data_IF_122950405134
#
_entry.id   IF_122950405134
#
_cell.length_a   1.000
_cell.length_b   1.000
_cell.length_c   1.000
_cell.angle_alpha   90.00
_cell.angle_beta   90.00
_cell.angle_gamma   90.00
#
_symmetry.space_group_name_H-M   'P 1'
#
loop_
_entity.id
_entity.type
_entity.pdbx_description
1 polymer ?
#
# COMPACT_ATOMS: atom_id res chain seq x y z
N UNK A 1 -16.76 6.52 -18.22
CA UNK A 1 -16.14 5.61 -17.32
C UNK A 1 -14.70 5.95 -17.15
N UNK A 2 -14.34 5.45 -15.78
CA UNK A 2 -12.62 5.89 -15.29
C UNK A 2 -11.56 5.01 -16.75
N UNK A 3 -11.11 5.96 -16.94
CA UNK A 3 -9.98 5.76 -18.21
C UNK A 3 -8.64 5.07 -17.59
N UNK A 4 -8.33 5.03 -16.21
CA UNK A 4 -6.99 5.23 -15.48
C UNK A 4 -7.44 4.33 -14.47
N UNK A 5 -7.15 2.82 -14.58
CA UNK A 5 -7.63 1.82 -13.22
C UNK A 5 -5.72 1.70 -12.72
N UNK A 6 -4.81 1.76 -12.82
CA UNK A 6 -3.28 0.85 -12.90
C UNK A 6 -2.47 1.98 -13.23
N UNK A 7 -1.20 2.33 -13.07
CA UNK A 7 -0.25 3.28 -13.60
C UNK A 7 0.69 1.91 -13.19
N UNK A 8 1.90 1.45 -14.07
CA UNK A 8 2.97 0.96 -13.69
C UNK A 8 2.84 -0.44 -12.85
N UNK A 9 1.87 -0.78 -12.68
CA UNK A 9 1.73 -1.89 -12.41
C UNK A 9 1.64 -3.51 -13.37
N UNK A 10 2.59 -4.37 -12.80
CA UNK A 10 2.66 -5.62 -13.38
C UNK A 10 1.57 -6.25 -13.61
N UNK A 11 1.57 -6.54 -14.56
CA UNK A 11 0.15 -8.08 -15.50
C UNK A 11 -0.29 -8.80 -14.15
N UNK A 12 -1.48 -9.01 -14.07
CA UNK A 12 -1.78 -10.21 -12.72
C UNK A 12 -1.02 -11.19 -13.57
N UNK A 13 -1.15 -12.51 -12.11
CA UNK A 13 -0.45 -13.72 -12.88
C UNK A 13 -0.96 -14.51 -11.34
N UNK A 14 -0.70 -15.84 -11.62
CA UNK A 14 -0.88 -16.87 -10.29
C UNK A 14 -0.06 -16.54 -9.28
N UNK A 15 -0.16 -16.48 -8.28
CA UNK A 15 0.55 -16.13 -6.97
C UNK A 15 1.59 -17.26 -7.01
N UNK A 16 3.14 -16.62 -6.69
CA UNK A 16 4.44 -17.07 -7.55
C UNK A 16 5.50 -16.29 -6.08
N UNK A 17 6.13 -17.48 -5.47
CA UNK A 17 7.02 -16.65 -4.80
C UNK A 17 8.62 -17.87 -5.51
N UNK A 18 9.64 -16.81 -5.61
CA UNK A 18 10.95 -17.76 -6.55
C UNK A 18 10.91 -18.37 -5.19
N UNK A 19 11.92 -19.95 -5.49
CA UNK A 19 12.53 -20.61 -4.47
C UNK A 19 13.94 -20.75 -5.44
N UNK A 20 15.42 -21.24 -4.32
CA UNK A 20 16.41 -21.70 -5.04
C UNK A 20 16.28 -23.35 -5.98
N UNK A 21 15.40 -24.33 -5.24
CA UNK A 21 15.24 -25.24 -5.89
C UNK A 21 13.44 -25.40 -5.68
N UNK A 22 13.14 -26.60 -7.28
CA UNK A 22 11.59 -27.26 -6.91
C UNK A 22 11.23 -28.04 -5.16
N UNK A 23 11.82 -28.53 -4.91
CA UNK A 23 12.52 -28.98 -3.63
C UNK A 23 12.05 -28.27 -2.55
N UNK A 24 12.44 -26.83 -2.12
CA UNK A 24 12.44 -25.80 -1.33
C UNK A 24 10.90 -25.24 -1.22
N UNK A 25 10.31 -25.41 -2.83
CA UNK A 25 8.65 -24.55 -2.96
C UNK A 25 8.04 -25.21 -2.67
N UNK A 26 8.12 -26.92 -2.38
CA UNK A 26 7.23 -27.48 -2.22
C UNK A 26 6.98 -28.05 -0.88
N UNK A 27 7.86 -27.64 0.04
CA UNK A 27 8.29 -27.68 1.55
C UNK A 27 8.57 -26.62 2.31
N UNK A 28 8.58 -25.53 2.20
CA UNK A 28 8.78 -24.22 2.54
C UNK A 28 7.99 -23.27 2.98
N UNK A 29 7.00 -22.33 3.90
CA UNK A 29 6.56 -21.61 3.46
C UNK A 29 7.27 -20.30 2.83
N UNK A 30 6.45 -19.43 2.24
CA UNK A 30 6.75 -18.02 1.51
C UNK A 30 7.78 -17.24 1.97
N UNK A 31 8.06 -16.99 3.74
CA UNK A 31 8.52 -16.67 4.77
C UNK A 31 9.85 -17.06 4.31
N UNK A 32 10.52 -18.24 4.38
CA UNK A 32 11.11 -18.86 3.78
C UNK A 32 12.24 -18.71 2.69
N UNK A 33 11.56 -18.34 1.83
CA UNK A 33 12.52 -18.06 0.55
C UNK A 33 13.14 -16.97 0.62
N UNK A 34 14.98 -17.45 0.42
CA UNK A 34 16.15 -16.08 0.18
C UNK A 34 15.57 -14.88 -0.48
N UNK A 35 14.10 -15.10 -1.21
CA UNK A 35 13.97 -13.83 -2.38
C UNK A 35 12.47 -13.56 -1.95
N UNK A 36 12.02 -13.51 -0.36
CA UNK A 36 11.34 -13.02 0.34
C UNK A 36 11.60 -11.86 0.82
N UNK A 37 10.64 -10.63 1.30
CA UNK A 37 11.12 -9.64 2.42
C UNK A 37 9.70 -9.24 2.52
N UNK A 38 9.24 -9.55 4.12
CA UNK A 38 8.29 -9.16 4.48
C UNK A 38 7.87 -7.56 5.03
N UNK A 39 7.38 -6.82 4.16
CA UNK A 39 7.08 -6.05 4.67
C UNK A 39 5.90 -5.31 5.80
N UNK A 40 5.35 -6.74 6.31
CA UNK A 40 4.53 -6.29 7.65
C UNK A 40 4.98 -6.12 8.63
N UNK A 41 4.54 -5.88 10.07
CA UNK A 41 4.52 -5.06 10.83
C UNK A 41 4.08 -3.34 11.00
N UNK A 42 4.87 -2.60 12.40
CA UNK A 42 4.60 -0.90 12.31
C UNK A 42 4.70 -0.12 11.12
N UNK A 43 4.56 0.60 10.60
CA UNK A 43 4.70 1.82 10.05
C UNK A 43 4.47 3.28 10.50
N UNK A 44 5.55 4.08 10.09
CA UNK A 44 4.93 5.29 10.35
C UNK A 44 3.71 5.67 9.48
N UNK A 45 2.59 6.75 10.16
CA UNK A 45 1.36 6.81 9.65
C UNK A 45 0.73 8.51 10.13
N UNK A 46 0.76 9.38 9.15
CA UNK A 46 -0.12 10.51 8.87
C UNK A 46 -1.75 10.21 8.04
N UNK A 47 -2.30 11.08 8.95
CA UNK A 47 -4.21 11.34 8.35
C UNK A 47 -4.49 12.17 7.62
N UNK A 48 -4.82 12.68 6.58
CA UNK A 48 -5.23 13.69 6.10
C UNK A 48 -6.33 13.65 5.88
N UNK A 49 -7.42 15.11 5.89
CA UNK A 49 -8.52 15.68 5.32
C UNK A 49 -8.90 15.04 3.86
N UNK A 50 -8.10 15.40 2.91
CA UNK A 50 -8.19 15.22 1.73
C UNK A 50 -7.08 15.07 1.10
N UNK A 51 -6.80 14.66 0.04
CA UNK A 51 -5.64 14.09 -0.69
C UNK A 51 -4.77 15.48 -1.12
N UNK A 52 -5.37 16.32 -1.77
CA UNK A 52 -4.69 17.52 -1.63
C UNK A 52 -3.70 18.22 -0.63
N UNK A 53 -4.11 17.78 0.23
CA UNK A 53 -3.27 18.51 1.38
C UNK A 53 -1.90 17.66 1.89
N UNK A 54 -1.87 16.34 0.79
CA UNK A 54 -0.68 15.81 1.21
C UNK A 54 0.39 16.14 0.10
N UNK A 55 1.31 16.89 0.63
CA UNK A 55 2.14 17.70 0.56
C UNK A 55 3.55 17.28 1.14
N UNK A 56 4.44 17.50 0.18
CA UNK A 56 5.93 16.95 0.51
C UNK A 56 6.15 17.94 1.94
N UNK A 57 6.25 18.80 1.84
CA UNK A 57 5.69 19.69 3.04
C UNK A 57 5.00 19.65 4.25
N UNK A 58 3.89 18.97 3.93
CA UNK A 58 2.88 18.30 5.29
C UNK A 58 3.40 17.45 5.50
N UNK A 59 3.75 16.55 4.56
CA UNK A 59 4.50 15.06 4.94
C UNK A 59 5.84 14.97 6.24
N UNK A 60 6.56 15.52 5.45
CA UNK A 60 7.43 16.23 6.66
C UNK A 60 7.43 16.85 7.60
N UNK A 61 6.49 17.52 7.67
CA UNK A 61 6.40 18.43 9.38
C UNK A 61 5.46 17.78 9.86
N UNK A 62 5.71 17.21 11.40
CA UNK A 62 5.06 16.92 12.71
C UNK A 62 5.08 16.02 12.85
N UNK A 63 4.84 15.26 13.76
CA UNK A 63 4.95 14.07 13.97
C UNK A 63 4.20 12.75 13.46
N UNK A 64 4.96 11.46 13.64
CA UNK A 64 4.24 10.35 13.02
C UNK A 64 3.69 9.52 14.05
N UNK A 65 2.76 8.72 13.52
CA UNK A 65 2.30 7.89 14.51
C UNK A 65 2.47 6.66 14.70
N UNK A 66 2.99 5.67 14.90
CA UNK A 66 2.50 4.07 14.58
C UNK A 66 1.35 3.45 14.00
N UNK A 67 1.60 2.53 13.06
CA UNK A 67 0.12 1.86 12.56
C UNK A 67 0.75 0.48 12.31
N UNK A 68 0.04 -0.28 12.68
CA UNK A 68 0.21 -1.90 11.88
C UNK A 68 -0.39 -2.16 10.57
N UNK A 69 0.48 -2.90 10.33
CA UNK A 69 0.34 -3.07 8.94
C UNK A 69 0.44 -4.54 8.58
N UNK A 70 -0.68 -5.72 8.12
CA UNK A 70 -2.21 -5.14 7.49
C UNK A 70 -2.73 -4.36 8.53
N UNK A 71 -3.79 -4.03 8.53
CA UNK A 71 -5.07 -3.43 9.24
C UNK A 71 -5.49 -2.19 8.42
N UNK A 72 -6.72 -1.99 9.15
CA UNK A 72 -7.69 -0.79 8.54
C UNK A 72 -7.25 0.69 9.75
N UNK A 73 -7.31 1.38 9.01
CA UNK A 73 -6.84 2.40 10.24
C UNK A 73 -8.03 2.78 10.79
N UNK A 74 -9.26 2.90 10.18
CA UNK A 74 -10.64 2.91 11.19
C UNK A 74 -10.35 2.22 12.43
N UNK A 75 -9.94 0.83 12.28
CA UNK A 75 -10.25 0.21 13.81
C UNK A 75 -8.67 0.54 14.87
N UNK A 76 -8.26 1.27 14.02
CA UNK A 76 -6.61 1.56 14.97
C UNK A 76 -6.72 3.39 14.93
N UNK A 77 -7.71 3.52 15.34
CA UNK A 77 -8.38 5.13 16.17
C UNK A 77 -8.39 6.27 15.06
N UNK A 78 -8.36 5.91 14.02
CA UNK A 78 -8.30 7.14 12.51
C UNK A 78 -9.36 6.80 11.70
N UNK A 79 -10.17 8.40 12.03
CA UNK A 79 -11.59 8.45 11.38
C UNK A 79 -12.36 7.26 11.76
N UNK A 80 -14.01 7.08 10.93
CA UNK A 80 -14.58 6.35 11.59
C UNK A 80 -15.18 5.57 10.36
N UNK A 81 -15.41 3.95 10.51
CA UNK A 81 -16.40 3.25 9.69
C UNK A 81 -17.35 3.38 9.31
N UNK A 82 -17.95 3.07 8.52
CA UNK A 82 -19.12 3.43 7.82
C UNK A 82 -20.14 1.81 7.33
N UNK A 83 -21.16 1.97 7.53
CA UNK A 83 -21.68 0.95 7.73
C UNK A 83 -23.07 1.11 6.82
N UNK A 84 -23.50 1.06 5.37
CA UNK A 84 -24.35 1.27 4.78
C UNK A 84 -25.02 0.01 3.59
N UNK A 85 -25.92 0.01 3.83
CA UNK A 85 -26.57 -1.30 2.76
C UNK A 85 -26.46 -0.78 1.21
N UNK A 86 -27.26 -0.09 0.85
CA UNK A 86 -27.30 0.72 -0.34
C UNK A 86 -27.04 1.75 -0.85
N UNK A 87 -26.54 3.06 -0.17
CA UNK A 87 -26.23 3.76 -0.14
C UNK A 87 -25.32 4.24 -0.25
N UNK A 88 -24.54 4.94 -1.03
CA UNK A 88 -22.88 5.23 -0.80
C UNK A 88 -22.83 6.05 0.43
N UNK A 89 -21.74 5.80 1.04
CA UNK A 89 -22.00 6.67 2.69
C UNK A 89 -21.36 8.51 1.96
N UNK A 90 -21.28 8.62 0.75
CA UNK A 90 -21.40 10.10 -0.09
C UNK A 90 -22.58 10.53 -0.67
N UNK A 91 -22.66 11.60 -1.46
CA UNK A 91 -23.97 12.34 -2.38
C UNK A 91 -23.11 12.02 -3.43
N UNK A 92 -22.16 12.04 -3.63
CA UNK A 92 -21.39 12.75 -5.47
C UNK A 92 -21.60 10.96 -5.65
N UNK A 93 -22.19 11.84 -7.63
CA UNK A 93 -22.24 11.25 -8.35
C UNK A 93 -20.92 10.35 -8.90
N UNK A 94 -21.08 9.18 -9.28
CA UNK A 94 -19.79 8.99 -10.43
C UNK A 94 -19.55 9.49 -11.35
N UNK A 95 -18.21 9.90 -11.84
CA UNK A 95 -16.79 9.55 -11.13
C UNK A 95 -16.32 10.44 -9.81
N UNK A 96 -17.12 11.37 -9.42
CA UNK A 96 -17.02 12.29 -8.69
C UNK A 96 -16.90 12.08 -7.36
N UNK A 97 -15.78 12.19 -6.62
CA UNK A 97 -15.60 11.49 -5.40
C UNK A 97 -15.71 12.85 -4.17
N UNK A 98 -16.45 12.72 -2.79
CA UNK A 98 -16.23 13.79 -1.69
C UNK A 98 -15.06 14.81 -1.79
N UNK A 99 -15.67 15.97 -1.81
CA UNK A 99 -13.88 17.13 -1.24
C UNK A 99 -13.44 16.89 0.20
N UNK A 100 -13.89 15.92 0.87
CA UNK A 100 -13.20 15.82 2.35
C UNK A 100 -13.05 13.67 1.83
N UNK A 101 -12.13 13.56 2.02
CA UNK A 101 -11.84 12.17 1.84
C UNK A 101 -10.33 11.96 2.28
N UNK A 102 -10.13 11.18 3.11
CA UNK A 102 -9.34 11.09 4.24
C UNK A 102 -8.46 10.44 3.60
N UNK A 103 -7.41 10.87 3.85
CA UNK A 103 -6.17 10.38 2.73
C UNK A 103 -5.18 9.69 3.74
N UNK A 104 -4.67 8.34 3.97
CA UNK A 104 -3.33 8.12 4.89
C UNK A 104 -2.49 7.84 4.06
N UNK A 105 -1.18 8.45 4.99
CA UNK A 105 0.05 8.67 4.63
C UNK A 105 0.81 7.54 5.37
N UNK A 106 1.54 6.45 4.48
CA UNK A 106 1.99 5.06 5.23
C UNK A 106 3.98 5.45 4.78
N UNK A 107 4.42 5.48 5.85
CA UNK A 107 6.33 5.56 5.64
C UNK A 107 6.56 4.68 6.37
N UNK A 108 8.00 3.47 5.50
CA UNK A 108 8.71 2.23 5.89
C UNK A 108 9.96 2.40 5.33
N UNK A 109 10.78 2.66 5.86
CA UNK A 109 11.83 2.50 5.65
C UNK A 109 12.03 0.82 5.88
N UNK A 110 13.15 0.64 4.81
CA UNK A 110 13.69 -0.84 4.82
C UNK A 110 15.18 -1.25 3.52
N UNK A 111 15.67 -2.39 4.21
CA UNK A 111 16.88 -2.58 3.41
C UNK A 111 17.01 -3.87 2.77
N UNK A 112 16.86 -3.62 1.45
CA UNK A 112 17.13 -4.63 0.40
C UNK A 112 18.31 -5.21 0.93
N UNK A 113 18.27 -7.12 0.93
CA UNK A 113 19.05 -8.08 1.16
C UNK A 113 20.10 -8.01 0.05
N UNK A 114 21.73 -8.37 0.37
CA UNK A 114 22.54 -8.39 -0.78
C UNK A 114 22.65 -9.44 -1.58
N UNK A 115 22.04 -10.06 -1.09
CA UNK A 115 21.91 -11.37 -1.99
C UNK A 115 21.00 -11.36 -3.19
N UNK A 116 20.15 -10.22 -3.11
CA UNK A 116 19.18 -9.64 -4.40
C UNK A 116 20.10 -8.78 -5.42
N UNK A 117 21.23 -8.40 -5.45
CA UNK A 117 21.66 -7.91 -6.74
C UNK A 117 21.49 -8.88 -8.12
N UNK A 118 21.42 -7.56 -9.01
CA UNK A 118 21.17 -8.47 -10.19
C UNK A 118 19.57 -8.81 -10.42
N UNK A 119 18.84 -8.94 -9.60
CA UNK A 119 18.00 -9.84 -9.78
C UNK A 119 16.56 -8.86 -9.61
N UNK A 120 15.16 -9.04 -10.61
CA UNK A 120 14.32 -8.14 -10.70
C UNK A 120 13.44 -8.37 -9.63
N UNK A 121 13.66 -6.98 -8.69
CA UNK A 121 13.10 -6.29 -7.56
C UNK A 121 11.33 -5.75 -7.35
N UNK A 122 10.53 -6.52 -6.77
CA UNK A 122 9.20 -6.61 -6.92
C UNK A 122 8.46 -6.20 -5.60
N UNK A 123 7.75 -4.93 -5.55
CA UNK A 123 7.38 -4.76 -4.47
C UNK A 123 5.62 -5.14 -4.19
N UNK A 124 5.19 -5.61 -3.46
CA UNK A 124 3.71 -6.09 -3.64
C UNK A 124 3.22 -6.17 -2.55
N UNK A 125 1.97 -4.87 -3.08
CA UNK A 125 0.56 -4.63 -2.12
C UNK A 125 -0.57 -6.04 -1.91
N UNK A 126 -0.59 -6.95 -0.83
CA UNK A 126 -1.71 -7.96 -0.90
C UNK A 126 -2.95 -7.36 -0.97
N UNK A 127 -3.08 -6.48 -0.76
CA UNK A 127 -4.58 -5.55 -0.99
C UNK A 127 -4.22 -3.99 -0.41
N UNK A 128 -5.38 -3.24 -0.74
CA UNK A 128 -5.60 -1.77 -0.62
C UNK A 128 -6.98 -1.49 -0.86
N UNK A 129 -7.57 -0.66 -0.13
CA UNK A 129 -9.00 0.13 -0.12
C UNK A 129 -8.94 1.07 -0.69
N UNK A 130 -10.08 1.71 -2.12
CA UNK A 130 -9.60 3.31 -2.62
C UNK A 130 -8.92 2.84 -3.38
N UNK A 131 -8.23 4.02 -3.68
CA UNK A 131 -6.66 4.27 -4.47
C UNK A 131 -5.16 4.35 -3.70
N UNK A 132 -3.93 3.67 -4.52
CA UNK A 132 -2.90 3.38 -3.68
C UNK A 132 -2.11 4.51 -4.22
N UNK A 133 -1.33 5.32 -4.30
CA UNK A 133 0.12 5.85 -4.80
C UNK A 133 0.98 5.47 -4.20
N UNK A 134 2.06 4.84 -4.82
CA UNK A 134 3.62 4.39 -4.13
C UNK A 134 4.56 5.16 -4.45
N UNK A 135 5.04 5.75 -3.62
CA UNK A 135 6.76 6.45 -3.78
C UNK A 135 7.67 5.55 -3.09
N UNK A 136 8.71 5.22 -4.16
CA UNK A 136 9.98 4.97 -3.72
C UNK A 136 11.46 5.65 -3.62
N UNK A 137 12.10 5.88 -2.49
CA UNK A 137 13.13 7.33 -2.50
C UNK A 137 12.34 8.41 -2.96
N UNK A 138 11.09 8.79 -2.89
CA UNK A 138 11.22 9.96 -3.15
C UNK A 138 10.77 9.99 -4.38
N UNK A 139 10.60 9.20 -5.46
CA UNK A 139 10.40 8.91 -6.82
C UNK A 139 8.77 8.13 -6.67
N UNK A 140 8.07 9.29 -7.25
CA UNK A 140 6.40 8.04 -8.27
C UNK A 140 6.74 6.70 -8.33
N UNK A 141 6.42 5.98 -8.19
CA UNK A 141 6.61 4.12 -9.25
C UNK A 141 5.25 3.61 -9.64
N UNK A 142 4.10 3.96 -9.17
CA UNK A 142 2.85 3.41 -9.97
C UNK A 142 1.57 3.85 -8.83
N UNK A 143 0.58 3.52 -9.20
CA UNK A 143 -0.65 3.42 -9.26
C UNK A 143 -1.98 2.20 -9.10
N UNK A 144 -2.80 1.92 -8.26
CA UNK A 144 -3.68 0.74 -8.26
C UNK A 144 -5.19 1.38 -7.65
#
# INVERSE_FOLDING_TARGET
MPHLTSLNRLPPRATLIPYPSAGDALQRPREESPWFHLLNGVWDFKIFGRPEQVTHAAVEQGAWSPIAVPGDWTVQGYGRPHYTNVQMPFPNLPPDVPDENPTGVYRRTFTIPAGWHDRRIVLHFGGCEGALYVHVNGEPVGLN
#
